data_IF_154167945322
#
_entry.id   IF_154167945322
#
_cell.length_a   1.000
_cell.length_b   1.000
_cell.length_c   1.000
_cell.angle_alpha   90.00
_cell.angle_beta   90.00
_cell.angle_gamma   90.00
#
_symmetry.space_group_name_H-M   'P 1'
#
loop_
_entity.id
_entity.type
_entity.pdbx_description
1 polymer ?
#
# COMPACT_ATOMS: atom_id res chain seq x y z
N UNK A 1 -33.85 -59.74 -11.03
CA UNK A 1 -32.86 -59.05 -10.08
C UNK A 1 -32.14 -58.08 -11.23
N UNK A 2 -32.32 -57.30 -11.67
CA UNK A 2 -31.65 -55.96 -12.60
C UNK A 2 -30.92 -55.41 -12.03
N UNK A 3 -29.68 -55.82 -12.07
CA UNK A 3 -28.22 -54.28 -12.06
C UNK A 3 -28.51 -53.45 -12.38
N UNK A 4 -28.54 -52.82 -11.39
CA UNK A 4 -28.22 -50.84 -11.78
C UNK A 4 -26.74 -51.32 -11.94
N UNK A 5 -26.54 -50.45 -12.94
CA UNK A 5 -24.94 -49.72 -13.39
C UNK A 5 -24.80 -48.04 -12.69
N UNK A 6 -24.22 -47.72 -11.63
CA UNK A 6 -23.97 -46.34 -11.29
C UNK A 6 -23.33 -45.23 -12.59
N UNK A 7 -24.02 -44.75 -13.80
CA UNK A 7 -23.43 -43.77 -14.10
C UNK A 7 -23.00 -42.22 -13.50
N UNK A 8 -21.69 -42.76 -13.15
CA UNK A 8 -21.06 -41.33 -12.76
C UNK A 8 -21.00 -40.21 -14.07
N UNK A 9 -21.60 -38.95 -13.22
CA UNK A 9 -21.60 -37.79 -14.33
C UNK A 9 -20.73 -36.95 -13.71
N UNK A 10 -19.64 -36.97 -14.14
CA UNK A 10 -19.07 -36.22 -13.86
C UNK A 10 -19.15 -35.12 -14.53
N UNK A 11 -19.62 -33.64 -13.51
CA UNK A 11 -19.48 -32.16 -13.52
C UNK A 11 -17.94 -31.63 -14.11
N UNK A 12 -17.61 -31.35 -14.96
CA UNK A 12 -16.67 -30.63 -15.07
C UNK A 12 -16.98 -28.93 -15.37
N UNK A 13 -16.88 -28.51 -14.19
CA UNK A 13 -16.99 -27.27 -14.14
C UNK A 13 -15.84 -26.68 -14.94
N UNK A 14 -15.48 -26.35 -16.00
CA UNK A 14 -14.62 -25.23 -17.00
C UNK A 14 -15.28 -24.30 -16.87
N UNK A 15 -14.88 -23.84 -15.18
CA UNK A 15 -14.98 -22.10 -15.15
C UNK A 15 -13.66 -21.15 -16.37
N UNK A 16 -14.06 -20.61 -17.27
CA UNK A 16 -13.18 -20.07 -18.28
C UNK A 16 -13.18 -18.43 -17.01
N UNK A 17 -12.31 -18.56 -16.76
CA UNK A 17 -11.43 -17.76 -15.76
C UNK A 17 -11.35 -16.69 -17.37
N UNK A 18 -12.52 -15.79 -17.47
CA UNK A 18 -12.70 -14.44 -18.19
C UNK A 18 -11.20 -13.85 -17.83
N UNK A 19 -10.31 -13.54 -18.13
CA UNK A 19 -9.18 -12.54 -17.85
C UNK A 19 -9.80 -11.08 -17.71
N UNK A 20 -10.27 -10.52 -16.58
CA UNK A 20 -10.43 -8.89 -16.02
C UNK A 20 -10.17 -8.00 -17.09
N UNK A 21 -11.43 -7.83 -17.84
CA UNK A 21 -10.88 -6.48 -18.56
C UNK A 21 -9.95 -5.54 -18.03
N UNK A 22 -8.88 -5.20 -18.41
CA UNK A 22 -8.20 -3.70 -18.06
C UNK A 22 -8.70 -2.70 -18.22
N UNK A 23 -9.15 -1.94 -16.77
CA UNK A 23 -9.32 -0.64 -16.26
C UNK A 23 -8.53 0.24 -16.33
N UNK A 24 -8.51 1.23 -18.19
CA UNK A 24 -6.76 1.92 -18.20
C UNK A 24 -7.04 2.88 -17.42
N UNK A 25 -5.82 3.20 -17.19
CA UNK A 25 -5.59 4.26 -16.41
C UNK A 25 -4.67 5.51 -16.84
N UNK A 26 -4.63 6.99 -16.45
CA UNK A 26 -4.19 7.84 -16.64
C UNK A 26 -2.85 8.30 -17.04
N UNK A 27 -2.30 7.88 -15.94
CA UNK A 27 -0.71 7.27 -16.19
C UNK A 27 0.19 5.92 -16.44
N UNK A 28 -0.74 5.06 -15.57
CA UNK A 28 -0.20 3.72 -15.58
C UNK A 28 -1.50 2.97 -15.79
N UNK A 29 -1.54 1.80 -16.33
CA UNK A 29 -2.90 0.82 -16.26
C UNK A 29 -2.57 -0.09 -15.14
N UNK A 30 -1.33 -0.53 -14.25
CA UNK A 30 -1.06 -1.64 -13.16
C UNK A 30 0.20 -0.73 -12.47
N UNK A 31 -0.17 -0.70 -10.75
CA UNK A 31 0.88 -0.54 -10.32
C UNK A 31 1.00 -1.59 -9.13
N UNK A 32 2.32 -2.06 -9.21
CA UNK A 32 3.10 -3.03 -8.44
C UNK A 32 3.77 -2.53 -7.03
N UNK A 33 3.10 -2.34 -5.93
CA UNK A 33 4.47 -1.74 -4.94
C UNK A 33 4.87 -3.17 -4.27
N UNK A 34 6.46 -3.27 -3.88
CA UNK A 34 7.18 -4.22 -3.56
C UNK A 34 7.67 -2.91 -2.22
N UNK A 35 8.07 -3.62 -0.69
CA UNK A 35 8.09 -3.48 0.54
C UNK A 35 9.17 -3.91 1.05
N UNK A 36 10.38 -3.80 0.88
CA UNK A 36 11.67 -4.07 2.18
C UNK A 36 11.37 -4.09 3.44
N UNK A 37 12.26 -4.37 4.29
CA UNK A 37 12.26 -4.05 5.30
C UNK A 37 13.29 -3.31 5.93
N UNK A 38 13.18 -2.75 7.35
CA UNK A 38 13.86 -1.40 7.41
C UNK A 38 15.08 -0.92 6.84
N UNK A 39 15.58 0.17 6.52
CA UNK A 39 17.09 0.73 6.43
C UNK A 39 17.07 2.17 5.90
N UNK A 40 17.95 2.88 6.56
CA UNK A 40 18.19 4.29 6.67
C UNK A 40 18.63 4.39 4.86
N UNK A 41 18.02 5.75 4.23
CA UNK A 41 18.06 6.13 3.36
C UNK A 41 19.62 6.33 2.68
N UNK A 42 20.15 6.70 3.59
CA UNK A 42 21.69 6.98 2.75
C UNK A 42 22.78 5.69 2.96
N UNK A 43 21.92 4.90 3.58
CA UNK A 43 22.84 3.76 3.45
C UNK A 43 22.16 2.52 1.72
N UNK A 44 21.30 2.79 1.89
CA UNK A 44 20.61 2.12 0.72
C UNK A 44 21.03 2.98 -0.24
N UNK A 45 21.30 4.01 -0.65
CA UNK A 45 21.02 5.19 -1.95
C UNK A 45 22.48 4.93 -2.39
N UNK A 46 23.47 4.37 -1.33
CA UNK A 46 24.51 4.27 -2.19
C UNK A 46 25.10 2.60 -2.46
N UNK A 47 23.84 1.55 -2.02
CA UNK A 47 24.16 0.31 -2.54
C UNK A 47 24.26 0.19 -3.78
N UNK A 48 24.90 -0.64 -4.49
CA UNK A 48 25.38 -0.99 -5.70
C UNK A 48 24.02 -1.67 -6.40
N UNK A 49 23.42 -2.08 -6.32
CA UNK A 49 21.93 -2.95 -6.90
C UNK A 49 21.18 -2.39 -7.07
N UNK A 50 21.01 -1.16 -5.45
CA UNK A 50 20.02 -0.13 -5.49
C UNK A 50 20.27 0.87 -6.54
N UNK A 51 21.63 1.31 -6.61
CA UNK A 51 22.35 2.36 -7.89
C UNK A 51 21.83 1.55 -8.96
N UNK A 52 22.03 0.37 -9.30
CA UNK A 52 21.61 -0.56 -10.79
C UNK A 52 20.23 0.15 -10.99
N UNK A 53 19.39 -0.26 -10.17
CA UNK A 53 18.22 0.27 -10.78
C UNK A 53 17.89 1.40 -10.87
N UNK A 54 18.12 2.46 -9.75
CA UNK A 54 18.18 3.32 -9.86
C UNK A 54 18.48 4.49 -11.73
N UNK A 55 19.75 3.50 -12.39
CA UNK A 55 19.69 4.17 -13.48
C UNK A 55 18.18 3.89 -14.65
N UNK A 56 17.17 3.42 -14.41
CA UNK A 56 15.82 3.04 -15.02
C UNK A 56 14.98 3.14 -14.10
N UNK A 57 14.71 4.46 -13.02
CA UNK A 57 13.70 4.33 -12.06
C UNK A 57 13.58 6.05 -12.14
N UNK A 58 12.94 6.81 -11.41
CA UNK A 58 12.90 8.15 -11.00
C UNK A 58 12.73 7.84 -9.15
N UNK A 59 13.83 8.49 -8.73
CA UNK A 59 14.07 8.02 -8.09
C UNK A 59 12.91 9.16 -6.67
N UNK A 60 12.59 8.84 -5.61
CA UNK A 60 11.61 9.60 -4.94
C UNK A 60 12.73 10.01 -3.72
N UNK A 61 13.30 11.36 -3.89
CA UNK A 61 14.27 11.84 -3.19
C UNK A 61 13.64 12.05 -1.25
N UNK A 62 12.52 12.66 -1.58
CA UNK A 62 11.83 12.78 -0.37
C UNK A 62 10.39 12.30 0.14
N UNK A 63 10.84 11.21 0.35
CA UNK A 63 9.68 9.71 0.55
C UNK A 63 9.79 9.91 2.12
N UNK A 64 8.80 9.59 2.78
CA UNK A 64 9.12 9.57 4.27
C UNK A 64 7.76 8.24 4.94
N UNK A 65 8.68 7.41 5.56
CA UNK A 65 7.31 6.69 6.14
C UNK A 65 6.89 7.54 7.43
N UNK A 66 5.64 6.96 8.26
CA UNK A 66 4.78 7.87 8.91
C UNK A 66 5.42 7.58 10.51
N UNK A 67 5.89 6.29 10.88
CA UNK A 67 6.21 6.15 12.21
C UNK A 67 6.88 4.84 12.44
N UNK A 68 7.06 4.45 13.54
CA UNK A 68 7.62 3.17 14.21
C UNK A 68 6.64 2.19 14.77
N UNK A 69 6.01 0.96 14.54
CA UNK A 69 7.27 0.14 14.02
C UNK A 69 6.75 -0.52 12.95
N UNK A 70 7.08 -1.00 11.83
CA UNK A 70 6.63 -1.53 10.39
C UNK A 70 5.48 -1.60 10.52
N UNK A 71 4.63 -2.12 10.78
CA UNK A 71 3.06 -2.89 10.86
C UNK A 71 2.20 -1.21 10.49
N UNK A 72 2.22 -0.33 11.49
CA UNK A 72 1.29 1.21 10.94
C UNK A 72 2.10 1.53 9.42
N UNK A 73 3.11 1.45 8.95
CA UNK A 73 3.17 1.88 8.10
C UNK A 73 2.67 0.95 6.43
N UNK A 74 2.37 -0.41 6.82
CA UNK A 74 1.49 -0.47 6.07
C UNK A 74 -0.20 -0.53 5.99
N UNK A 75 -0.15 -0.35 7.34
CA UNK A 75 -1.64 -0.01 7.58
C UNK A 75 -2.01 1.66 6.76
N UNK A 76 -1.19 2.14 7.28
CA UNK A 76 -1.52 3.73 6.40
C UNK A 76 -1.45 3.46 4.55
N UNK A 77 -0.69 2.53 3.70
CA UNK A 77 -0.54 3.03 2.80
C UNK A 77 -1.76 1.97 2.18
N UNK A 78 -2.54 1.69 2.74
CA UNK A 78 -4.01 0.99 2.09
C UNK A 78 -5.07 1.50 3.19
N UNK A 79 -5.08 2.26 3.98
CA UNK A 79 -5.93 2.71 5.17
C UNK A 79 -6.27 3.96 4.82
N UNK A 80 -5.20 4.98 4.07
CA UNK A 80 -4.63 6.29 4.88
C UNK A 80 -4.72 6.88 6.20
N UNK A 81 -5.08 5.88 7.18
CA UNK A 81 -4.85 6.21 8.64
C UNK A 81 -3.77 4.87 8.99
N UNK A 82 -3.24 4.90 9.99
CA UNK A 82 -2.40 4.14 11.10
C UNK A 82 -2.88 3.45 12.53
N UNK A 83 -4.17 4.56 12.61
CA UNK A 83 -4.76 4.44 13.98
C UNK A 83 -4.13 4.89 15.40
N UNK A 84 -3.15 5.28 15.37
CA UNK A 84 -2.38 5.36 16.56
C UNK A 84 -1.58 4.15 16.83
N UNK A 85 -1.39 3.71 15.76
CA UNK A 85 -0.72 1.82 16.07
C UNK A 85 0.64 2.29 16.18
N UNK A 86 1.19 1.48 17.50
CA UNK A 86 2.77 2.08 18.03
C UNK A 86 3.26 0.72 18.27
N UNK A 87 2.84 -0.86 17.86
CA UNK A 87 3.86 -2.01 18.08
C UNK A 87 3.43 -2.97 16.92
N UNK A 88 3.65 -3.82 16.75
CA UNK A 88 3.66 -5.07 15.83
C UNK A 88 2.59 -6.30 15.85
N UNK A 89 2.19 -5.98 17.68
CA UNK A 89 0.74 -7.53 17.47
C UNK A 89 0.04 -7.48 16.42
N UNK A 90 -0.93 -8.55 16.50
CA UNK A 90 -1.86 -8.84 15.55
C UNK A 90 -3.40 -7.57 16.12
N UNK A 91 -3.26 -6.91 15.16
CA UNK A 91 -4.68 -6.18 15.20
C UNK A 91 -5.59 -5.96 14.26
N UNK A 92 -7.16 -5.35 14.45
CA UNK A 92 -8.45 -5.98 13.77
C UNK A 92 -8.93 -4.61 13.87
N UNK A 93 -9.24 -3.84 12.82
CA UNK A 93 -9.97 -3.04 12.76
C UNK A 93 -11.64 -2.97 12.20
N UNK A 94 -12.15 -2.54 12.70
CA UNK A 94 -13.90 -2.37 12.67
C UNK A 94 -14.30 -2.39 10.62
N UNK A 95 -14.94 -3.22 10.61
CA UNK A 95 -15.69 -3.67 9.50
C UNK A 95 -15.90 -2.02 8.64
N UNK A 96 -16.43 -1.14 9.34
CA UNK A 96 -16.72 0.47 8.75
C UNK A 96 -15.91 0.69 8.34
N UNK A 97 -14.55 0.65 8.46
CA UNK A 97 -12.86 1.48 8.08
C UNK A 97 -13.26 0.83 6.38
N UNK A 98 -13.27 1.72 5.67
CA UNK A 98 -13.20 1.32 4.59
C UNK A 98 -11.55 0.99 3.96
N UNK A 99 -11.07 0.62 2.89
CA UNK A 99 -9.35 0.45 2.34
C UNK A 99 -9.12 0.86 0.74
N UNK A 100 -8.31 0.89 0.46
CA UNK A 100 -8.10 1.19 -1.18
C UNK A 100 -8.92 -0.35 -1.73
N UNK A 101 -8.98 -1.12 -1.44
CA UNK A 101 -9.69 -2.37 -2.06
C UNK A 101 -11.27 -1.29 -2.75
N UNK A 102 -11.94 -0.93 -1.18
CA UNK A 102 -13.05 -0.26 -1.63
C UNK A 102 -13.41 0.57 -2.92
N UNK A 103 -12.16 1.63 -2.88
CA UNK A 103 -12.05 2.49 -3.70
C UNK A 103 -11.91 2.13 -5.74
N UNK A 104 -10.82 0.94 -5.48
CA UNK A 104 -10.48 -0.31 -6.61
C UNK A 104 -11.51 -0.66 -7.34
N UNK A 105 -12.56 -1.29 -6.27
CA UNK A 105 -13.65 -2.26 -6.20
C UNK A 105 -14.79 -1.11 -7.27
N UNK A 106 -14.99 -0.37 -6.75
CA UNK A 106 -16.07 0.64 -6.86
C UNK A 106 -15.84 1.36 -8.69
N UNK A 107 -14.60 1.15 -9.15
CA UNK A 107 -14.02 1.01 -10.66
C UNK A 107 -14.37 -0.28 -11.05
N UNK A 108 -14.25 -0.66 -10.88
CA UNK A 108 -13.52 -2.93 -10.78
C UNK A 108 -12.05 -2.86 -11.48
N UNK A 109 -11.37 -2.04 -10.83
CA UNK A 109 -9.95 -2.33 -11.20
C UNK A 109 -9.54 -3.24 -9.67
N UNK A 110 -9.07 -4.14 -11.19
CA UNK A 110 -8.68 -5.61 -9.97
C UNK A 110 -7.58 -5.41 -9.11
N UNK A 111 -7.52 -6.26 -7.95
CA UNK A 111 -6.25 -6.06 -6.78
C UNK A 111 -6.42 -7.29 -6.36
N UNK A 112 -4.63 -7.48 -5.77
CA UNK A 112 -4.47 -8.32 -4.77
C UNK A 112 -3.65 -8.04 -3.33
N UNK A 113 -3.33 -8.91 -3.05
CA UNK A 113 -2.24 -8.74 -1.93
C UNK A 113 -1.28 -9.72 -2.20
N UNK A 114 0.34 -9.83 -2.61
CA UNK A 114 0.79 -11.24 -2.50
C UNK A 114 1.82 -11.13 -1.59
N UNK A 115 2.02 -12.19 -0.98
CA UNK A 115 3.09 -12.43 0.25
C UNK A 115 3.90 -13.36 -0.12
N UNK A 116 5.71 -13.39 0.31
CA UNK A 116 6.13 -14.54 -0.04
C UNK A 116 5.84 -15.35 1.35
N UNK A 117 5.62 -17.02 1.22
CA UNK A 117 5.76 -17.72 1.82
C UNK A 117 4.44 -17.97 2.25
N UNK A 118 3.66 -17.01 2.37
CA UNK A 118 1.97 -16.92 2.75
C UNK A 118 1.30 -17.94 2.25
N UNK A 119 1.23 -19.04 3.56
CA UNK A 119 0.82 -20.68 3.38
C UNK A 119 -0.55 -21.01 2.55
N UNK A 120 -1.35 -20.58 2.18
CA UNK A 120 -2.34 -20.58 1.93
C UNK A 120 -3.32 -19.40 1.51
N UNK A 121 -4.07 -19.01 0.32
CA UNK A 121 -4.97 -18.14 0.01
C UNK A 121 -6.13 -17.17 1.64
N UNK A 122 -5.47 -16.08 1.55
CA UNK A 122 -6.37 -15.65 3.01
C UNK A 122 -5.52 -16.11 4.21
N UNK A 123 -4.33 -16.63 4.24
CA UNK A 123 -3.93 -16.64 5.80
C UNK A 123 -3.85 -15.59 6.76
N UNK A 124 -4.34 -15.62 7.69
CA UNK A 124 -4.51 -14.56 8.80
C UNK A 124 -3.90 -15.20 9.78
N UNK A 125 -3.10 -16.09 9.86
CA UNK A 125 -2.48 -16.82 11.11
C UNK A 125 -1.43 -15.27 11.56
N UNK A 126 -0.14 -15.44 12.34
CA UNK A 126 0.18 -14.22 12.81
C UNK A 126 1.28 -14.48 12.29
N UNK A 127 2.21 -15.60 11.69
CA UNK A 127 3.56 -15.78 11.04
C UNK A 127 3.08 -17.45 10.41
N UNK A 128 3.92 -17.66 9.47
CA UNK A 128 4.48 -19.31 9.28
C UNK A 128 5.82 -19.35 9.10
N UNK A 129 6.40 -20.72 9.87
CA UNK A 129 7.48 -20.89 9.33
C UNK A 129 7.47 -22.07 7.62
N UNK A 130 8.10 -20.84 6.37
CA UNK A 130 8.02 -20.80 5.42
C UNK A 130 9.23 -21.83 4.70
N UNK A 131 8.94 -22.44 3.39
CA UNK A 131 9.99 -23.38 3.23
C UNK A 131 11.39 -22.33 3.10
N UNK A 132 11.50 -20.82 2.81
CA UNK A 132 13.01 -20.46 2.48
C UNK A 132 13.57 -20.10 4.10
N UNK A 133 12.76 -20.13 5.00
CA UNK A 133 13.55 -19.29 6.21
C UNK A 133 14.13 -20.43 7.00
N UNK A 134 14.47 -21.47 6.84
CA UNK A 134 15.34 -22.15 6.71
C UNK A 134 14.96 -22.21 8.53
N UNK A 135 13.45 -22.96 8.86
CA UNK A 135 12.91 -22.98 10.08
C UNK A 135 13.22 -22.23 10.75
N UNK A 136 12.71 -20.79 10.75
CA UNK A 136 12.49 -19.41 11.46
C UNK A 136 10.90 -19.29 10.72
N UNK A 137 10.69 -17.84 11.50
CA UNK A 137 9.89 -17.36 10.85
C UNK A 137 9.76 -16.63 9.84
N UNK A 138 8.90 -17.06 8.34
CA UNK A 138 9.46 -16.20 7.21
C UNK A 138 8.14 -15.25 7.03
N UNK A 139 7.04 -15.87 6.93
CA UNK A 139 5.66 -15.30 6.44
C UNK A 139 5.15 -14.23 8.13
N UNK A 140 5.32 -13.09 8.04
CA UNK A 140 4.61 -12.45 9.30
C UNK A 140 3.69 -11.71 8.85
N UNK A 141 2.48 -11.61 9.48
CA UNK A 141 0.98 -10.96 9.60
C UNK A 141 0.92 -9.52 9.41
N UNK A 142 2.51 -8.81 10.41
CA UNK A 142 2.68 -7.24 10.20
C UNK A 142 2.71 -6.54 8.82
N UNK A 143 3.43 -7.64 8.19
CA UNK A 143 4.04 -6.83 6.53
C UNK A 143 2.48 -6.80 5.59
N UNK A 144 1.58 -7.67 6.20
CA UNK A 144 0.29 -8.04 5.32
C UNK A 144 -0.57 -7.19 5.63
N UNK A 145 -1.17 -5.95 5.06
CA UNK A 145 -2.28 -4.62 6.07
C UNK A 145 -3.76 -5.29 6.36
N UNK A 146 -4.02 -6.59 4.36
CA UNK A 146 -5.48 -6.21 4.08
C UNK A 146 -6.25 -7.46 5.58
N UNK A 147 -5.15 -8.23 6.22
CA UNK A 147 -5.58 -9.19 7.07
C UNK A 147 -6.18 -8.26 8.54
N UNK A 148 -5.51 -7.20 8.85
CA UNK A 148 -5.96 -6.12 9.43
C UNK A 148 -7.01 -5.39 9.96
N UNK A 149 -7.99 -5.81 8.46
CA UNK A 149 -9.27 -5.02 8.08
C UNK A 149 -10.69 -5.64 8.07
N UNK A 150 -11.51 -6.12 8.92
CA UNK A 150 -12.82 -6.20 8.92
C UNK A 150 -13.51 -6.30 7.54
N UNK A 151 -12.93 -5.55 7.07
CA UNK A 151 -13.69 -5.09 5.96
C UNK A 151 -13.05 -5.99 4.73
N UNK A 152 -12.18 -6.71 4.88
CA UNK A 152 -11.41 -7.43 4.15
C UNK A 152 -11.85 -8.98 4.52
N UNK A 153 -11.64 -9.24 5.68
CA UNK A 153 -11.67 -10.71 6.68
C UNK A 153 -13.04 -11.40 6.55
N UNK A 154 -13.97 -10.37 7.23
CA UNK A 154 -15.34 -10.78 6.41
C UNK A 154 -15.91 -11.17 5.04
N UNK A 155 -14.97 -10.81 4.70
CA UNK A 155 -15.34 -10.87 2.85
C UNK A 155 -14.73 -11.94 1.98
N UNK A 156 -15.35 -13.36 2.16
CA UNK A 156 -14.54 -14.22 1.34
C UNK A 156 -13.95 -13.65 -0.10
N UNK A 157 -14.92 -13.27 -0.54
CA UNK A 157 -13.62 -12.95 -1.89
C UNK A 157 -12.68 -12.09 -2.03
N UNK A 158 -12.92 -11.07 -1.34
CA UNK A 158 -11.63 -10.10 -0.94
C UNK A 158 -10.53 -10.84 -0.38
N UNK A 159 -10.55 -11.73 1.23
CA UNK A 159 -9.89 -12.64 1.37
C UNK A 159 -9.41 -13.65 0.49
N UNK A 160 -9.62 -14.07 -0.53
CA UNK A 160 -9.29 -14.51 -1.63
C UNK A 160 -8.54 -13.58 -2.36
N UNK A 161 -8.20 -12.92 -2.44
CA UNK A 161 -7.14 -11.71 -2.97
C UNK A 161 -5.95 -11.66 -2.44
N UNK A 162 -5.64 -12.43 -1.72
CA UNK A 162 -4.13 -12.64 -0.49
C UNK A 162 -3.99 -13.94 -0.99
N UNK A 163 -2.82 -14.01 -1.38
CA UNK A 163 -1.97 -15.07 -1.97
C UNK A 163 -0.56 -14.97 -2.28
N UNK A 164 -0.05 -16.03 -2.23
CA UNK A 164 1.60 -16.02 -2.20
C UNK A 164 2.11 -15.71 -3.33
N UNK A 165 3.65 -15.44 -3.32
CA UNK A 165 4.39 -15.18 -4.69
C UNK A 165 4.51 -16.21 -5.55
N UNK A 166 4.25 -17.60 -5.52
CA UNK A 166 3.77 -18.52 -6.29
C UNK A 166 2.73 -18.49 -7.33
N UNK A 167 1.66 -17.79 -6.72
CA UNK A 167 0.25 -17.30 -7.22
C UNK A 167 0.32 -16.18 -8.18
N UNK A 168 1.50 -15.42 -7.83
CA UNK A 168 1.86 -14.00 -8.17
C UNK A 168 2.88 -14.32 -9.77
N UNK A 169 3.66 -15.59 -9.47
CA UNK A 169 4.78 -16.34 -10.71
C UNK A 169 3.68 -16.70 -11.59
N UNK A 170 2.60 -17.69 -11.28
CA UNK A 170 1.62 -18.35 -11.93
C UNK A 170 0.65 -17.12 -13.00
N UNK A 171 0.22 -15.93 -12.21
CA UNK A 171 -0.57 -14.84 -12.59
C UNK A 171 0.51 -14.21 -13.58
N UNK A 172 1.93 -13.70 -13.33
CA UNK A 172 2.51 -13.12 -14.38
C UNK A 172 3.14 -14.01 -15.70
N UNK A 173 3.28 -15.13 -15.84
CA UNK A 173 3.27 -16.16 -16.49
C UNK A 173 2.30 -16.16 -17.77
N UNK A 174 0.99 -15.95 -17.11
CA UNK A 174 -0.28 -16.22 -17.36
C UNK A 174 -0.80 -14.56 -17.90
N UNK A 175 0.13 -13.94 -17.85
CA UNK A 175 -0.62 -12.58 -18.48
C UNK A 175 -1.96 -12.07 -17.47
N UNK A 176 -1.88 -12.18 -16.74
CA UNK A 176 -3.27 -12.58 -15.48
C UNK A 176 -3.05 -11.38 -14.10
N UNK A 177 -1.91 -10.58 -14.17
CA UNK A 177 -1.57 -10.31 -12.90
C UNK A 177 -2.72 -8.97 -12.87
N UNK A 178 -2.91 -8.80 -11.25
CA UNK A 178 -4.14 -7.72 -11.39
C UNK A 178 -3.27 -6.44 -11.69
N UNK A 179 -4.43 -5.29 -11.57
CA UNK A 179 -3.96 -3.92 -11.64
C UNK A 179 -3.58 -3.15 -10.29
N UNK A 180 -3.58 -3.38 -9.66
CA UNK A 180 -3.37 -3.09 -8.01
C UNK A 180 -2.54 -4.40 -7.16
N UNK A 181 -1.60 -4.24 -7.22
CA UNK A 181 -0.38 -5.30 -6.21
C UNK A 181 0.11 -4.51 -5.21
N UNK A 182 -0.36 -5.69 -4.06
CA UNK A 182 0.67 -4.68 -2.63
C UNK A 182 1.53 -6.18 -2.92
N UNK A 183 2.75 -6.14 -2.45
CA UNK A 183 3.73 -7.11 -1.91
C UNK A 183 4.65 -6.38 -1.36
N UNK A 184 5.17 -7.75 -0.05
CA UNK A 184 6.43 -7.94 0.78
C UNK A 184 6.86 -9.34 0.40
N UNK A 185 8.04 -9.20 0.57
CA UNK A 185 8.96 -10.53 0.80
C UNK A 185 8.72 -11.02 1.78
N UNK A 186 9.54 -12.56 2.11
CA UNK A 186 9.92 -12.82 4.12
C UNK A 186 10.63 -12.05 4.40
N UNK A 187 10.82 -12.22 5.70
CA UNK A 187 11.35 -11.46 6.43
C UNK A 187 13.01 -12.36 6.14
N UNK A 188 13.27 -13.11 5.47
CA UNK A 188 15.06 -13.42 4.67
C UNK A 188 15.11 -12.11 3.70
N UNK A 189 14.09 -12.30 2.72
CA UNK A 189 14.41 -11.71 1.23
C UNK A 189 14.02 -9.96 1.80
N UNK A 190 13.15 -9.53 2.38
CA UNK A 190 12.78 -8.02 2.58
C UNK A 190 14.53 -7.32 3.49
N UNK A 191 15.17 -8.18 4.16
CA UNK A 191 16.22 -7.73 5.05
C UNK A 191 16.43 -7.92 6.58
N UNK A 192 15.07 -7.77 7.11
CA UNK A 192 15.01 -8.10 8.50
C UNK A 192 16.28 -9.20 9.45
N UNK A 193 15.65 -10.51 8.70
CA UNK A 193 16.48 -11.58 9.27
C UNK A 193 18.07 -11.80 8.55
N UNK A 194 18.09 -10.79 7.65
CA UNK A 194 19.17 -10.61 6.80
C UNK A 194 20.32 -9.57 6.95
N UNK A 195 20.36 -8.78 6.02
CA UNK A 195 20.76 -7.68 5.76
C UNK A 195 20.33 -7.04 4.01
N UNK A 196 20.90 -5.32 4.23
CA UNK A 196 20.90 -4.33 3.18
C UNK A 196 21.51 -5.11 1.61
N UNK A 197 22.39 -5.58 1.87
CA UNK A 197 22.98 -6.35 0.94
C UNK A 197 22.13 -7.65 -0.01
N UNK A 198 21.43 -8.40 1.21
CA UNK A 198 20.79 -9.40 1.09
C UNK A 198 19.46 -9.23 0.29
N UNK A 199 18.96 -7.91 0.72
CA UNK A 199 17.66 -7.68 0.45
C UNK A 199 17.50 -6.28 -1.17
N UNK A 200 18.59 -5.87 -1.30
CA UNK A 200 19.02 -4.93 -2.20
C UNK A 200 19.23 -5.98 -3.71
N UNK A 201 20.04 -7.22 -3.25
CA UNK A 201 20.36 -8.28 -4.49
C UNK A 201 19.01 -8.98 -4.59
N UNK A 202 18.26 -9.59 -4.06
CA UNK A 202 17.00 -10.28 -3.70
C UNK A 202 16.02 -9.35 -4.58
N UNK A 203 16.06 -8.11 -4.27
CA UNK A 203 15.08 -6.41 -5.24
C UNK A 203 15.70 -6.60 -6.51
N UNK A 204 16.83 -6.48 -7.01
CA UNK A 204 16.99 -6.84 -8.55
C UNK A 204 16.83 -7.66 -8.77
N UNK A 205 17.05 -9.15 -8.14
CA UNK A 205 16.90 -9.98 -9.06
C UNK A 205 15.95 -10.59 -9.53
N UNK A 206 14.62 -10.05 -8.06
CA UNK A 206 13.11 -10.10 -8.36
C UNK A 206 12.90 -9.03 -9.46
N UNK A 207 13.03 -8.20 -9.97
CA UNK A 207 12.49 -6.77 -10.45
C UNK A 207 13.30 -6.96 -11.89
N UNK A 208 14.31 -7.84 -12.01
CA UNK A 208 14.36 -7.90 -13.40
C UNK A 208 13.83 -8.43 -14.30
N UNK A 209 13.19 -9.43 -14.15
CA UNK A 209 12.25 -9.77 -15.19
C UNK A 209 10.94 -9.29 -15.65
N UNK A 210 10.59 -8.59 -14.30
CA UNK A 210 9.60 -7.93 -14.30
C UNK A 210 9.65 -6.59 -15.22
N UNK A 211 10.95 -6.11 -14.72
CA UNK A 211 11.44 -4.73 -15.83
C UNK A 211 11.67 -5.08 -17.07
N UNK A 212 11.89 -6.23 -17.65
CA UNK A 212 12.25 -6.92 -19.00
C UNK A 212 11.01 -6.19 -20.48
N UNK A 213 11.75 -5.86 -21.12
CA UNK A 213 10.71 -5.41 -22.13
C UNK A 213 9.43 -6.73 -22.43
N UNK A 214 7.93 -6.35 -22.56
CA UNK A 214 7.36 -6.94 -22.91
C UNK A 214 6.65 -7.68 -21.50
N UNK A 215 7.52 -7.33 -20.43
CA UNK A 215 7.18 -7.97 -19.24
C UNK A 215 5.80 -8.42 -18.73
N UNK A 216 5.04 -6.68 -18.81
CA UNK A 216 3.29 -6.92 -19.29
C UNK A 216 2.83 -6.42 -20.31
N UNK A 217 2.22 -6.51 -20.91
CA UNK A 217 1.41 -5.89 -22.15
C UNK A 217 0.71 -4.68 -21.85
N UNK A 218 0.68 -4.13 -20.66
CA UNK A 218 -0.11 -2.62 -20.49
C UNK A 218 0.95 -1.95 -19.33
N UNK A 219 0.65 -0.70 -19.74
CA UNK A 219 2.02 0.03 -18.82
C UNK A 219 1.52 -0.22 -17.34
N UNK A 220 2.88 -0.63 -17.12
CA UNK A 220 2.83 -1.07 -15.36
C UNK A 220 3.88 -0.14 -14.88
N UNK A 221 3.28 0.28 -13.87
CA UNK A 221 4.40 1.40 -12.56
C UNK A 221 4.86 -0.01 -11.82
N UNK A 222 6.12 -0.33 -11.52
CA UNK A 222 6.44 -0.77 -10.21
C UNK A 222 7.26 0.31 -9.33
N UNK A 223 6.58 0.36 -8.04
CA UNK A 223 7.42 1.26 -6.91
C UNK A 223 7.92 -0.08 -5.80
N UNK A 224 9.31 0.02 -5.69
CA UNK A 224 10.14 -0.43 -4.56
C UNK A 224 10.04 0.55 -3.84
N UNK A 225 10.28 -0.02 -2.61
CA UNK A 225 10.44 1.04 -1.40
C UNK A 225 10.35 0.35 0.00
N UNK A 226 10.65 0.88 0.91
CA UNK A 226 11.17 0.35 2.22
C UNK A 226 9.93 0.55 3.39
N UNK A 227 9.48 0.10 4.39
CA UNK A 227 8.54 0.04 5.44
C UNK A 227 8.86 1.59 6.22
N UNK A 228 9.76 1.52 6.71
CA UNK A 228 10.87 2.78 7.72
C UNK A 228 12.34 2.44 7.77
N UNK A 229 12.83 3.18 7.74
CA UNK A 229 14.02 3.86 8.31
C UNK A 229 14.71 2.77 9.74
N UNK A 230 15.90 3.07 9.57
CA UNK A 230 16.73 1.40 10.69
C UNK A 230 16.52 2.81 11.58
N UNK A 231 16.82 3.79 11.95
CA UNK A 231 17.37 4.80 12.58
C UNK A 231 16.08 5.88 13.29
N UNK A 232 15.38 5.22 14.55
CA UNK A 232 14.60 5.94 15.18
C UNK A 232 14.47 7.55 15.35
N UNK A 233 15.83 7.92 15.93
CA UNK A 233 16.21 9.55 16.26
C UNK A 233 16.45 10.49 14.82
N UNK A 234 16.05 9.90 13.80
CA UNK A 234 16.25 10.67 12.42
C UNK A 234 15.44 10.65 11.61
N UNK A 235 14.43 11.85 11.21
CA UNK A 235 13.60 11.48 10.39
C UNK A 235 13.26 10.60 9.56
N UNK A 236 12.35 9.71 9.65
CA UNK A 236 12.33 8.53 8.86
C UNK A 236 12.13 8.49 7.16
N UNK A 237 13.06 8.76 6.37
CA UNK A 237 13.46 8.91 5.24
C UNK A 237 13.78 7.88 4.48
N UNK A 238 12.67 7.27 3.70
CA UNK A 238 13.08 6.01 2.59
C UNK A 238 13.75 5.78 1.01
N UNK A 239 14.31 4.99 0.68
CA UNK A 239 14.73 5.02 -0.64
C UNK A 239 13.16 4.71 -0.80
N UNK A 240 12.53 5.37 -2.12
CA UNK A 240 11.95 5.04 -2.99
C UNK A 240 11.82 5.29 -4.78
N UNK A 241 11.59 3.72 -5.24
CA UNK A 241 12.15 3.90 -6.89
C UNK A 241 10.89 3.80 -7.55
N UNK A 242 10.32 4.46 -8.55
CA UNK A 242 9.36 4.22 -9.56
C UNK A 242 9.66 3.84 -10.76
N UNK A 243 9.94 2.57 -11.27
CA UNK A 243 10.21 1.60 -12.48
C UNK A 243 9.13 1.55 -13.44
N UNK A 244 9.51 0.25 -13.90
CA UNK A 244 8.26 -0.09 -15.61
C UNK A 244 7.92 0.57 -16.44
N UNK A 245 7.28 -0.43 -17.06
CA UNK A 245 6.82 0.45 -18.46
C UNK A 245 6.36 1.89 -18.75
N UNK A 246 5.98 1.80 -17.42
CA UNK A 246 5.01 3.11 -17.32
C UNK A 246 5.62 4.72 -17.31
N UNK A 247 7.02 4.12 -16.88
CA UNK A 247 8.01 5.25 -16.64
C UNK A 247 8.19 5.92 -18.37
N UNK A 248 8.31 6.97 -18.54
CA UNK A 248 8.34 7.67 -19.71
C UNK A 248 9.99 7.88 -20.03
N UNK A 249 10.46 7.16 -20.97
CA UNK A 249 11.96 7.09 -21.30
C UNK A 249 13.04 8.26 -20.65
N UNK A 250 12.01 9.40 -21.05
CA UNK A 250 13.14 10.77 -20.81
C UNK A 250 13.18 11.21 -18.97
N UNK A 251 12.53 10.51 -18.19
CA UNK A 251 12.16 10.23 -17.00
C UNK A 251 13.13 9.17 -15.92
N UNK A 252 13.68 8.20 -17.00
CA UNK A 252 14.40 7.00 -16.61
C UNK A 252 15.79 7.52 -16.03
N UNK A 253 16.55 7.32 -14.77
CA UNK A 253 17.81 8.15 -14.51
C UNK A 253 17.52 9.35 -13.60
N UNK A 254 15.91 9.38 -13.33
CA UNK A 254 15.81 10.63 -12.64
C UNK A 254 15.28 10.91 -11.34
N UNK A 255 15.76 12.34 -10.81
CA UNK A 255 15.01 12.14 -9.46
C UNK A 255 14.24 13.44 -9.13
N UNK A 256 12.99 13.06 -8.34
CA UNK A 256 11.86 13.51 -7.89
C UNK A 256 11.93 14.21 -6.35
N UNK A 257 11.87 15.40 -6.02
CA UNK A 257 12.07 16.21 -4.51
C UNK A 257 10.71 16.33 -3.93
N UNK A 258 9.50 16.05 -4.82
CA UNK A 258 8.43 16.30 -3.99
C UNK A 258 8.20 15.65 -2.58
N UNK A 259 8.00 16.32 -1.64
CA UNK A 259 7.33 15.65 -0.46
C UNK A 259 6.32 14.33 -0.46
N UNK A 260 6.89 13.21 0.11
CA UNK A 260 5.78 11.66 -0.37
C UNK A 260 5.98 11.65 1.01
N UNK A 261 5.07 10.65 1.33
CA UNK A 261 4.48 9.59 2.35
C UNK A 261 3.88 8.33 1.54
N UNK A 262 4.20 7.46 2.52
CA UNK A 262 2.75 5.88 1.89
C UNK A 262 1.71 6.26 1.99
N UNK A 263 0.68 7.44 2.25
CA UNK A 263 -0.69 8.31 1.79
C UNK A 263 -0.25 8.59 0.24
N UNK A 264 0.70 9.13 -0.31
CA UNK A 264 0.97 9.09 -1.82
C UNK A 264 0.74 8.24 -2.66
N UNK A 265 0.94 7.02 -1.73
CA UNK A 265 0.00 5.96 -2.89
C UNK A 265 -1.17 5.93 -3.37
N UNK A 266 -1.84 5.87 -2.36
CA UNK A 266 -3.66 6.04 -2.36
C UNK A 266 -4.00 7.61 -2.88
N UNK A 267 -3.22 8.51 -2.79
CA UNK A 267 -3.15 9.57 -3.83
C UNK A 267 -3.40 9.18 -5.15
N UNK A 268 -2.07 8.82 -5.61
CA UNK A 268 -1.49 8.49 -6.35
C UNK A 268 -2.58 7.44 -7.56
N UNK A 269 -3.16 6.23 -7.01
CA UNK A 269 -4.21 5.63 -7.29
C UNK A 269 -5.37 6.01 -7.57
N UNK A 270 -5.77 7.02 -6.84
CA UNK A 270 -6.93 7.96 -6.60
C UNK A 270 -7.09 9.13 -7.51
N UNK A 271 -5.92 9.31 -8.24
CA UNK A 271 -5.75 10.58 -9.29
C UNK A 271 -5.78 9.76 -10.74
N UNK A 272 -4.78 8.76 -10.92
CA UNK A 272 -4.99 7.76 -11.67
C UNK A 272 -6.05 7.06 -12.62
N UNK A 273 -6.56 6.81 -11.75
CA UNK A 273 -7.88 6.20 -11.99
C UNK A 273 -9.07 7.09 -12.16
N UNK A 274 -8.90 8.15 -11.54
CA UNK A 274 -10.42 8.83 -11.29
C UNK A 274 -11.05 8.42 -9.98
N UNK A 275 -10.73 7.73 -9.09
CA UNK A 275 -11.84 7.31 -7.76
C UNK A 275 -12.10 8.14 -6.92
N UNK A 276 -13.04 8.20 -6.56
CA UNK A 276 -13.49 8.41 -4.58
C UNK A 276 -12.36 8.41 -3.70
N UNK A 277 -12.57 9.17 -2.63
CA UNK A 277 -11.11 9.08 -1.49
C UNK A 277 -11.65 8.66 -0.34
N UNK A 278 -11.35 8.13 0.91
CA UNK A 278 -11.12 7.49 2.13
C UNK A 278 -11.71 8.26 2.88
N UNK A 279 -11.70 10.03 2.82
CA UNK A 279 -11.57 11.27 3.34
C UNK A 279 -10.92 10.80 4.71
N UNK A 280 -9.81 10.70 4.77
CA UNK A 280 -8.17 10.41 5.85
C UNK A 280 -7.45 11.27 4.97
N UNK A 281 -6.27 10.80 5.21
CA UNK A 281 -4.99 11.68 4.80
C UNK A 281 -4.41 11.16 3.62
N UNK A 282 -5.29 10.92 3.13
CA UNK A 282 -4.94 10.48 1.50
C UNK A 282 -5.38 11.65 0.71
N UNK A 283 -6.68 12.55 1.37
CA UNK A 283 -6.88 13.88 0.36
C UNK A 283 -5.56 14.85 0.24
N UNK A 284 -4.91 14.84 1.01
CA UNK A 284 -3.96 15.89 1.57
C UNK A 284 -2.65 15.24 0.78
N UNK A 285 -2.45 13.86 0.95
CA UNK A 285 -1.25 13.73 0.45
C UNK A 285 -0.88 14.28 -1.39
N UNK A 286 0.41 14.16 -1.44
CA UNK A 286 0.89 14.42 -2.56
C UNK A 286 0.78 13.38 -3.76
N UNK A 287 0.46 13.33 -4.78
CA UNK A 287 0.88 12.19 -5.72
C UNK A 287 1.91 12.41 -6.68
N UNK A 288 2.39 11.29 -7.43
CA UNK A 288 3.63 10.78 -7.61
C UNK A 288 4.35 12.25 -9.17
N UNK A 289 4.94 13.01 -9.15
CA UNK A 289 4.80 13.71 -10.10
C UNK A 289 4.83 13.75 -11.39
N UNK A 290 5.39 13.00 -11.72
CA UNK A 290 4.93 12.20 -13.19
C UNK A 290 3.45 11.91 -13.63
N UNK A 291 2.71 11.31 -12.33
CA UNK A 291 1.67 10.67 -12.82
C UNK A 291 0.67 12.05 -12.40
N UNK A 292 0.85 12.83 -11.59
CA UNK A 292 0.00 14.25 -11.54
C UNK A 292 0.35 15.29 -12.82
N UNK A 293 1.49 14.51 -13.47
CA UNK A 293 1.07 15.91 -15.04
C UNK A 293 0.55 14.68 -16.19
N UNK A 294 0.03 13.36 -15.87
CA UNK A 294 -0.12 12.67 -16.59
C UNK A 294 -2.07 13.11 -16.47
N UNK A 295 -2.03 13.22 -14.89
CA UNK A 295 -3.87 13.04 -14.69
C UNK A 295 -4.19 14.38 -14.89
N UNK A 296 -3.32 15.63 -14.76
CA UNK A 296 -3.73 17.04 -14.83
C UNK A 296 -4.10 17.09 -12.97
N UNK A 297 -3.46 16.51 -12.40
CA UNK A 297 -2.95 17.30 -10.90
C UNK A 297 -2.01 18.11 -10.68
N UNK A 298 -2.63 19.45 -10.21
CA UNK A 298 -1.53 20.52 -9.95
C UNK A 298 -1.41 21.00 -8.33
N UNK A 299 -2.00 20.24 -7.49
CA UNK A 299 -2.10 20.50 -6.27
C UNK A 299 -0.87 19.94 -4.86
N UNK A 300 0.12 19.26 -5.79
CA UNK A 300 1.28 18.74 -5.33
C UNK A 300 1.92 19.79 -4.61
N UNK A 301 1.88 19.93 -3.34
CA UNK A 301 2.84 20.81 -2.69
C UNK A 301 3.39 20.40 -1.22
N UNK A 302 4.68 21.21 -0.63
CA UNK A 302 4.96 20.52 0.80
C UNK A 302 4.20 20.86 2.12
N UNK A 303 4.21 19.69 3.03
CA UNK A 303 3.59 20.14 3.91
C UNK A 303 4.01 20.99 4.94
N UNK A 304 3.05 22.24 5.33
CA UNK A 304 3.64 23.59 6.28
C UNK A 304 4.20 23.12 7.21
N UNK A 305 4.68 21.92 7.99
CA UNK A 305 5.38 21.19 8.89
C UNK A 305 6.63 20.10 8.38
N UNK A 306 6.34 20.08 7.23
CA UNK A 306 8.13 19.31 6.47
C UNK A 306 8.80 19.56 7.78
N UNK A 307 9.25 20.38 7.91
CA UNK A 307 10.75 20.75 8.53
C UNK A 307 10.74 20.35 9.99
N UNK A 308 9.33 20.06 10.70
CA UNK A 308 9.30 19.16 11.87
C UNK A 308 9.49 18.20 12.11
N UNK A 309 8.62 17.64 11.32
CA UNK A 309 8.72 15.97 11.01
C UNK A 309 9.77 14.91 11.16
N UNK A 310 9.62 14.09 12.25
CA UNK A 310 10.54 13.33 12.85
C UNK A 310 9.80 11.94 12.32
N UNK A 311 8.93 11.68 12.63
CA UNK A 311 7.70 10.47 12.27
C UNK A 311 8.39 9.02 13.12
N UNK A 312 8.81 9.43 14.35
CA UNK A 312 9.38 8.33 14.67
C UNK A 312 8.37 7.87 15.87
N UNK A 313 7.80 8.55 15.85
CA UNK A 313 6.64 8.22 17.22
C UNK A 313 5.66 8.11 16.42
N UNK A 314 4.62 6.97 17.27
CA UNK A 314 3.07 7.04 17.13
C UNK A 314 2.31 7.76 17.58
N UNK A 315 1.50 8.89 17.51
CA UNK A 315 0.33 9.62 17.62
C UNK A 315 -0.86 8.66 18.92
N UNK A 316 -1.38 8.93 19.58
CA UNK A 316 -2.31 8.67 20.41
C UNK A 316 -3.64 8.13 19.07
N UNK A 317 -4.07 6.54 19.69
CA UNK A 317 -5.31 6.00 18.07
C UNK A 317 -5.79 5.17 19.01
N UNK A 318 -6.66 4.51 18.24
CA UNK A 318 -7.31 2.96 18.60
C UNK A 318 -6.50 1.98 18.95
N UNK A 319 -5.32 1.97 18.13
CA UNK A 319 -4.75 0.98 18.25
C UNK A 319 -3.25 0.89 18.88
N UNK A 320 -3.41 2.08 19.96
CA UNK A 320 -2.13 2.36 20.70
C UNK A 320 -1.98 1.58 21.73
N UNK A 321 -1.00 1.36 22.39
CA UNK A 321 -0.79 0.13 23.35
C UNK A 321 -0.76 0.74 25.24
N UNK A 322 -0.58 1.92 24.89
CA UNK A 322 -0.90 2.44 25.97
C UNK A 322 -2.04 2.98 26.18
N UNK A 323 -3.08 2.85 27.67
CA UNK A 323 -4.16 3.15 27.50
C UNK A 323 -4.65 4.08 27.69
N UNK A 324 -4.10 5.04 28.43
CA UNK A 324 -3.88 6.50 28.17
C UNK A 324 -4.16 7.40 26.91
N UNK A 325 -3.56 6.73 26.07
CA UNK A 325 -3.08 7.33 24.49
C UNK A 325 -4.20 6.50 23.49
N UNK A 326 -5.06 5.58 24.26
CA UNK A 326 -6.04 5.06 23.54
C UNK A 326 -7.40 5.98 23.31
N UNK A 327 -7.52 6.19 21.41
CA UNK A 327 -8.73 7.16 21.37
C UNK A 327 -9.43 6.38 20.21
N UNK A 328 -10.95 6.90 20.16
CA UNK A 328 -11.59 6.43 19.34
C UNK A 328 -11.18 6.40 17.72
N UNK A 329 -11.84 5.43 16.91
CA UNK A 329 -11.57 5.79 15.11
C UNK A 329 -11.65 6.90 15.13
N UNK A 330 -10.88 7.62 14.61
CA UNK A 330 -11.82 9.36 14.13
C UNK A 330 -12.91 9.09 12.72
N UNK A 331 -13.60 10.09 12.53
CA UNK A 331 -15.00 9.85 11.73
C UNK A 331 -13.97 10.29 10.59
N UNK A 332 -14.10 9.33 9.35
CA UNK A 332 -14.08 10.52 8.11
C UNK A 332 -14.68 11.54 7.83
N UNK A 333 -13.77 12.67 6.87
CA UNK A 333 -14.46 13.75 6.54
C UNK A 333 -15.21 14.07 5.46
N UNK A 334 -16.30 13.78 5.49
CA UNK A 334 -17.27 13.73 3.81
C UNK A 334 -17.41 14.89 3.45
N UNK A 335 -16.47 15.73 3.50
CA UNK A 335 -16.30 17.19 2.94
C UNK A 335 -15.53 17.16 1.88
N UNK A 336 -14.68 16.34 2.11
CA UNK A 336 -13.15 16.14 1.43
C UNK A 336 -13.81 16.00 -0.10
N UNK A 337 -12.55 16.59 -0.86
CA UNK A 337 -12.61 16.12 -2.53
C UNK A 337 -10.80 15.68 -2.69
N UNK A 338 -11.00 14.64 -2.81
CA UNK A 338 -9.59 14.02 -3.26
C UNK A 338 -8.70 14.51 -4.61
N UNK A 339 -7.58 13.24 -4.77
CA UNK A 339 -6.90 13.40 -5.68
C UNK A 339 -7.41 12.99 -7.62
N UNK A 340 -8.43 12.48 -7.14
CA UNK A 340 -9.23 11.90 -8.39
C UNK A 340 -9.96 12.59 -8.67
N UNK A 341 -10.71 13.58 -7.82
CA UNK A 341 -11.43 14.40 -8.36
C UNK A 341 -12.58 14.68 -8.02
N UNK A 342 -13.26 13.75 -6.87
CA UNK A 342 -14.15 12.98 -6.51
C UNK A 342 -14.34 12.99 -4.96
N UNK A 343 -15.39 13.40 -4.44
CA UNK A 343 -15.88 12.66 -3.12
C UNK A 343 -15.76 11.77 -1.94
N UNK A 344 -15.57 11.83 -1.02
CA UNK A 344 -15.64 10.34 -0.22
C UNK A 344 -16.85 9.36 -0.86
N UNK A 345 -16.03 8.01 -1.22
CA UNK A 345 -16.98 7.14 -1.51
C UNK A 345 -18.56 7.07 -0.88
N UNK A 346 -19.66 6.71 -1.24
CA UNK A 346 -20.98 6.83 -0.79
C UNK A 346 -21.11 5.87 0.03
N UNK A 347 -20.76 4.62 -0.02
CA UNK A 347 -20.29 3.14 1.02
C UNK A 347 -19.92 3.75 2.14
N UNK A 348 -18.84 4.53 2.09
CA UNK A 348 -17.76 4.77 3.36
C UNK A 348 -19.32 5.74 4.19
N UNK A 349 -19.67 6.57 3.41
CA UNK A 349 -20.96 7.87 3.95
C UNK A 349 -21.86 6.88 4.23
N UNK A 350 -22.33 5.64 4.24
CA UNK A 350 -23.15 5.04 4.47
C UNK A 350 -23.07 4.22 5.68
N UNK A 351 -21.98 3.91 5.90
CA UNK A 351 -20.84 2.99 6.79
C UNK A 351 -20.76 4.17 7.93
N UNK A 352 -20.84 5.29 8.00
CA UNK A 352 -20.43 6.10 9.26
C UNK A 352 -21.87 7.55 9.13
N UNK A 353 -22.84 7.42 9.56
CA UNK A 353 -24.01 7.72 9.24
C UNK A 353 -23.94 9.36 10.04
N UNK A 354 -23.41 8.91 11.12
CA UNK A 354 -22.42 10.40 12.46
C UNK A 354 -21.87 10.92 12.11
N UNK A 355 -20.82 10.88 11.07
CA UNK A 355 -19.59 11.49 10.25
C UNK A 355 -19.66 13.22 10.50
N UNK A 356 -21.00 13.21 10.06
CA UNK A 356 -20.87 14.83 10.04
C UNK A 356 -21.19 15.54 11.32
N UNK A 357 -21.64 15.14 12.28
CA UNK A 357 -21.44 15.36 13.66
C UNK A 357 -20.06 15.61 14.14
N UNK A 358 -19.28 14.53 14.16
CA UNK A 358 -18.26 13.97 14.64
C UNK A 358 -16.93 15.22 14.50
N UNK A 359 -15.77 15.29 15.22
CA UNK A 359 -14.39 15.51 15.03
C UNK A 359 -13.62 14.81 14.46
N UNK A 360 -12.96 15.23 13.20
CA UNK A 360 -11.82 14.54 12.88
C UNK A 360 -10.55 15.32 12.62
N UNK A 361 -9.83 14.65 12.30
CA UNK A 361 -8.01 15.53 12.41
C UNK A 361 -8.13 15.47 10.52
N UNK A 362 -8.43 14.82 10.02
CA UNK A 362 -8.46 14.80 8.41
C UNK A 362 -9.32 16.26 7.89
N UNK A 363 -8.29 16.96 7.53
CA UNK A 363 -8.77 18.28 6.89
C UNK A 363 -7.91 18.18 5.78
N UNK A 364 -7.66 17.65 4.74
CA UNK A 364 -6.52 17.94 3.44
C UNK A 364 -5.66 18.98 3.29
N UNK A 365 -5.55 19.36 4.20
CA UNK A 365 -4.18 19.86 4.46
C UNK A 365 -2.74 19.44 3.87
N UNK A 366 -2.67 18.32 3.95
CA UNK A 366 -1.36 17.57 3.92
C UNK A 366 -0.30 17.85 5.02
N UNK A 367 -1.12 18.17 6.34
CA UNK A 367 -0.43 18.18 7.47
C UNK A 367 0.20 16.76 7.72
N UNK A 368 1.60 16.35 7.96
CA UNK A 368 1.79 14.68 8.47
C UNK A 368 1.91 15.06 9.79
N UNK A 369 1.00 14.22 10.04
CA UNK A 369 0.67 13.93 11.80
C UNK A 369 2.08 12.92 12.87
N UNK A 370 2.42 13.42 13.82
CA UNK A 370 3.69 12.88 14.54
C UNK A 370 2.84 12.32 15.55
N UNK A 371 3.84 10.95 16.79
CA UNK A 371 3.45 11.11 17.39
C UNK A 371 4.15 12.09 18.60
N UNK A 372 4.62 13.05 17.88
CA UNK A 372 5.57 13.72 19.11
C UNK A 372 5.37 15.39 18.63
N UNK A 373 5.73 16.33 18.05
CA UNK A 373 5.61 17.60 17.89
C UNK A 373 4.20 18.22 17.02
N UNK A 374 3.96 16.68 16.18
CA UNK A 374 3.23 16.15 14.91
C UNK A 374 1.48 15.95 15.78
N UNK A 375 0.99 16.18 16.44
CA UNK A 375 -0.08 15.47 16.86
C UNK A 375 -1.39 15.92 15.71
N UNK A 376 -2.08 14.89 15.56
CA UNK A 376 -3.31 15.21 14.72
C UNK A 376 -4.30 16.04 15.88
N UNK A 377 -4.79 16.74 14.71
CA UNK A 377 -5.85 18.17 15.83
C UNK A 377 -7.48 17.90 15.38
N UNK A 378 -8.04 17.53 16.10
CA UNK A 378 -9.83 17.04 16.03
C UNK A 378 -10.65 18.66 15.75
N UNK A 379 -11.27 18.27 14.70
CA UNK A 379 -11.72 19.49 14.47
C UNK A 379 -13.36 19.03 13.86
N UNK A 380 -13.99 20.45 13.51
CA UNK A 380 -15.72 19.65 12.62
C UNK A 380 -15.11 19.78 11.45
N UNK A 381 -15.58 18.85 10.90
CA UNK A 381 -15.58 18.62 8.83
C UNK A 381 -15.04 20.05 8.44
N UNK A 382 -14.37 19.92 7.32
CA UNK A 382 -14.83 21.12 6.79
C UNK A 382 -14.03 20.54 5.24
N UNK A 383 -14.51 21.20 4.03
CA UNK A 383 -14.23 21.18 2.86
C UNK A 383 -12.02 21.22 2.25
N UNK A 384 -11.58 20.59 1.68
CA UNK A 384 -10.37 21.22 1.68
C UNK A 384 -10.27 22.70 1.45
N UNK A 385 -9.56 23.04 2.27
CA UNK A 385 -9.19 24.55 2.18
C UNK A 385 -8.38 24.99 0.74
N UNK A 386 -8.79 25.73 0.30
CA UNK A 386 -8.84 26.57 -1.55
C UNK A 386 -7.55 26.41 -1.87
#
# INVERSE_FOLDING_TARGET
>A
MQRLIPVLVGLACLAAVSAVEIVPGKAFDRLITIWLENQDYAKVDVDGSIADLKRQAISLTRYYAHTHPSQPNYLAAIGGDYFGLNHDFSVRIPENVATVADLLEWKNVSWAGYFEDLPSPGYMGNFSDGPTGNGAWDYVRKHNPFVSFDSITNYGERLLNIDSFDVFQRAFAAKTVPQFVFMSPNMMNDGHNTSLEVAAKWSHGFLQPLLADKAFDERTLIMLTYDEAETYTEPNRIVTLLLGSAIPPSLKGTQDDTFYTHYSILSTVESNWGLPNLGRYDVGANVFQFAAGMTGYTKNKDPDNAPSVNNSLSYPGLLHDDRLRILPIPTPNMKLTGAGGLGILDTIKAAWPDAHIGQTPYDGSGRVCDGDDNLPVYKSPAANSP
#
